data_IF_208778440130
#
_entry.id   IF_208778440130
#
_cell.length_a   1.000
_cell.length_b   1.000
_cell.length_c   1.000
_cell.angle_alpha   90.00
_cell.angle_beta   90.00
_cell.angle_gamma   90.00
#
_symmetry.space_group_name_H-M   'P 1'
#
loop_
_entity.id
_entity.type
_entity.pdbx_description
1 polymer ?
#
# COMPACT_ATOMS: atom_id res chain seq x y z
N UNK A 1 -65.47 9.49 -6.11
CA UNK A 1 -65.49 9.65 -7.19
C UNK A 1 -63.70 10.20 -6.96
N UNK A 2 -62.76 9.14 -6.95
CA UNK A 2 -61.52 8.95 -6.64
C UNK A 2 -60.51 9.07 -8.08
N UNK A 3 -60.03 9.94 -8.70
CA UNK A 3 -59.92 10.29 -9.56
C UNK A 3 -57.93 9.46 -9.62
N UNK A 4 -57.62 8.88 -10.15
CA UNK A 4 -56.42 7.81 -10.19
C UNK A 4 -56.00 8.92 -10.84
N UNK A 5 -54.38 9.25 -10.63
CA UNK A 5 -54.02 9.99 -11.19
C UNK A 5 -52.55 9.12 -11.96
N UNK A 6 -52.95 8.58 -13.02
CA UNK A 6 -51.94 8.16 -13.90
C UNK A 6 -50.83 8.88 -14.17
N UNK A 7 -49.62 8.62 -13.56
CA UNK A 7 -48.42 9.62 -13.94
C UNK A 7 -48.32 8.53 -15.07
N UNK A 8 -48.60 8.96 -16.77
CA UNK A 8 -47.59 8.30 -17.86
C UNK A 8 -46.62 9.17 -17.82
N UNK A 9 -45.14 8.33 -17.40
CA UNK A 9 -44.00 9.24 -17.43
C UNK A 9 -43.76 8.92 -19.08
N UNK A 10 -44.02 10.61 -19.66
CA UNK A 10 -43.77 10.19 -21.47
C UNK A 10 -42.07 9.81 -21.39
N UNK A 11 -41.89 8.48 -22.13
CA UNK A 11 -41.37 7.78 -22.56
C UNK A 11 -40.18 8.38 -23.56
N UNK A 12 -39.23 9.14 -23.45
CA UNK A 12 -38.96 9.40 -24.89
C UNK A 12 -38.48 9.18 -25.86
N UNK A 13 -38.47 9.43 -27.13
CA UNK A 13 -38.66 9.05 -28.71
C UNK A 13 -37.04 8.42 -28.29
N UNK A 14 -36.28 8.73 -28.10
CA UNK A 14 -34.82 8.00 -27.63
C UNK A 14 -34.67 6.94 -26.81
N UNK A 15 -35.37 6.78 -25.66
CA UNK A 15 -35.55 5.44 -25.15
C UNK A 15 -36.13 4.26 -25.99
N UNK A 16 -37.25 5.05 -26.84
CA UNK A 16 -37.76 3.56 -27.39
C UNK A 16 -36.62 2.95 -28.57
N UNK A 17 -35.99 4.09 -29.40
CA UNK A 17 -34.96 4.02 -30.22
C UNK A 17 -34.33 2.68 -29.75
N UNK A 18 -33.10 2.80 -28.78
CA UNK A 18 -31.90 2.18 -27.33
C UNK A 18 -32.29 2.18 -26.27
N UNK A 19 -33.46 0.62 -25.53
CA UNK A 19 -33.64 0.73 -24.81
C UNK A 19 -32.52 0.14 -23.79
N UNK A 20 -31.45 -0.41 -24.10
CA UNK A 20 -30.27 -0.76 -23.61
C UNK A 20 -29.44 0.51 -23.65
N UNK A 21 -28.84 1.46 -24.25
CA UNK A 21 -28.50 2.79 -24.10
C UNK A 21 -28.78 3.30 -22.78
N UNK A 22 -30.90 3.93 -23.04
CA UNK A 22 -31.33 4.27 -22.03
C UNK A 22 -31.28 3.66 -20.79
N UNK A 23 -31.35 1.95 -20.28
CA UNK A 23 -30.72 1.51 -19.20
C UNK A 23 -29.28 1.85 -18.45
N UNK A 24 -28.75 1.34 -19.55
CA UNK A 24 -27.18 2.13 -19.16
C UNK A 24 -27.01 3.26 -18.47
N UNK A 25 -27.40 4.57 -18.93
CA UNK A 25 -27.28 6.17 -18.74
C UNK A 25 -28.80 6.20 -17.62
N UNK A 26 -29.62 5.29 -17.14
CA UNK A 26 -29.84 5.46 -15.56
C UNK A 26 -28.96 4.70 -14.86
N UNK A 27 -28.20 3.49 -15.24
CA UNK A 27 -27.51 3.07 -14.42
C UNK A 27 -26.30 3.91 -14.05
N UNK A 28 -25.95 4.39 -14.88
CA UNK A 28 -24.54 5.84 -15.21
C UNK A 28 -25.13 6.78 -13.68
N UNK A 29 -26.12 7.79 -14.24
CA UNK A 29 -27.16 8.60 -13.03
C UNK A 29 -27.20 7.91 -11.76
N UNK A 30 -28.01 6.41 -11.35
CA UNK A 30 -28.18 6.38 -10.24
C UNK A 30 -26.94 5.94 -9.25
N UNK A 31 -25.44 5.32 -10.24
CA UNK A 31 -24.36 4.95 -9.64
C UNK A 31 -23.91 6.12 -9.19
N UNK A 32 -23.58 7.24 -9.95
CA UNK A 32 -23.20 8.12 -9.45
C UNK A 32 -23.76 8.89 -8.32
N UNK A 33 -25.24 8.65 -7.98
CA UNK A 33 -25.99 9.68 -7.14
C UNK A 33 -25.26 8.66 -5.75
N UNK A 34 -25.60 7.41 -6.06
CA UNK A 34 -25.21 6.34 -4.73
C UNK A 34 -23.94 6.74 -4.23
N UNK A 35 -23.46 6.86 -4.57
CA UNK A 35 -21.64 7.25 -4.59
C UNK A 35 -21.59 8.80 -4.09
N UNK A 36 -22.14 9.42 -4.55
CA UNK A 36 -22.53 11.20 -3.78
C UNK A 36 -23.13 11.20 -2.52
N UNK A 37 -23.49 10.38 -2.26
CA UNK A 37 -24.93 10.13 -0.91
C UNK A 37 -23.77 9.16 0.05
N UNK A 38 -22.40 8.17 -0.52
CA UNK A 38 -21.66 6.98 -0.06
C UNK A 38 -22.51 6.05 0.36
N UNK A 39 -23.35 5.58 -0.21
CA UNK A 39 -23.96 4.07 -0.99
C UNK A 39 -23.31 2.98 -1.05
N UNK A 40 -22.20 2.82 -0.62
CA UNK A 40 -21.04 2.00 -1.62
C UNK A 40 -22.02 0.54 -2.01
N UNK A 41 -23.09 0.13 -1.26
CA UNK A 41 -23.84 -0.95 -1.93
C UNK A 41 -24.52 -1.04 -3.39
N UNK A 42 -25.29 0.00 -3.12
CA UNK A 42 -26.28 0.78 -4.20
C UNK A 42 -25.26 0.99 -5.34
N UNK A 43 -23.92 1.89 -5.15
CA UNK A 43 -23.44 2.64 -5.90
C UNK A 43 -22.39 1.51 -6.88
N UNK A 44 -21.96 0.36 -5.76
CA UNK A 44 -21.39 -0.62 -6.91
C UNK A 44 -22.29 -1.37 -7.97
N UNK A 45 -23.64 -2.08 -7.25
CA UNK A 45 -24.38 -2.30 -8.05
C UNK A 45 -24.99 -2.45 -9.48
N UNK A 46 -25.05 -0.62 -9.60
CA UNK A 46 -25.46 0.53 -10.60
C UNK A 46 -23.91 0.41 -11.19
N UNK A 47 -23.01 0.54 -11.00
CA UNK A 47 -21.56 0.37 -11.42
C UNK A 47 -21.33 -0.30 -12.50
N UNK A 48 -21.59 -2.00 -12.03
CA UNK A 48 -21.69 -3.37 -12.53
C UNK A 48 -22.46 -2.91 -14.13
N UNK A 49 -24.25 -2.88 -13.60
CA UNK A 49 -25.04 -2.85 -14.45
C UNK A 49 -24.76 -1.90 -15.45
N UNK A 50 -24.12 -0.59 -15.47
CA UNK A 50 -23.44 0.33 -16.50
C UNK A 50 -22.25 -0.28 -17.32
N UNK A 51 -21.38 -1.16 -16.79
CA UNK A 51 -20.42 -1.96 -17.16
C UNK A 51 -20.55 -2.81 -17.90
N UNK A 52 -22.16 -3.45 -17.58
CA UNK A 52 -22.05 -4.93 -18.41
C UNK A 52 -23.06 -4.58 -19.17
N UNK A 53 -23.76 -3.43 -19.41
CA UNK A 53 -24.72 -3.10 -20.31
C UNK A 53 -24.15 -2.00 -21.45
N UNK A 54 -22.88 -1.54 -21.06
CA UNK A 54 -22.17 -0.47 -22.27
C UNK A 54 -21.72 -1.38 -23.58
N UNK A 55 -22.56 -0.98 -24.70
CA UNK A 55 -21.53 -1.78 -25.92
C UNK A 55 -20.99 -0.66 -26.73
N UNK A 56 -20.23 0.68 -26.29
CA UNK A 56 -18.99 1.47 -26.41
C UNK A 56 -17.78 1.42 -25.19
N UNK A 57 -17.14 1.68 -25.65
CA UNK A 57 -15.82 2.08 -24.84
C UNK A 57 -16.56 2.98 -23.83
N UNK A 58 -16.44 3.04 -22.48
CA UNK A 58 -16.84 3.89 -21.28
C UNK A 58 -15.90 4.95 -21.70
N UNK A 59 -17.02 6.36 -21.39
CA UNK A 59 -16.46 7.56 -21.30
C UNK A 59 -15.55 7.85 -20.31
N UNK A 60 -14.71 9.07 -20.05
CA UNK A 60 -13.95 9.23 -19.31
C UNK A 60 -14.54 9.38 -17.50
N UNK A 61 -16.08 10.17 -17.72
CA UNK A 61 -17.06 10.12 -16.35
C UNK A 61 -17.74 8.87 -16.68
N UNK A 62 -17.84 7.95 -17.21
CA UNK A 62 -18.73 6.77 -16.64
C UNK A 62 -17.34 5.93 -15.81
N UNK A 63 -15.72 6.14 -16.78
CA UNK A 63 -14.84 5.34 -16.18
C UNK A 63 -14.62 5.62 -14.59
N UNK A 64 -14.62 7.05 -14.19
CA UNK A 64 -14.29 7.37 -13.21
C UNK A 64 -15.39 7.13 -12.11
N UNK A 65 -16.64 7.30 -12.49
CA UNK A 65 -17.86 6.09 -12.06
C UNK A 65 -17.20 5.13 -11.37
N UNK A 66 -17.26 4.32 -12.63
CA UNK A 66 -17.16 2.83 -12.69
C UNK A 66 -15.60 2.67 -11.42
N UNK A 67 -14.64 3.27 -11.23
CA UNK A 67 -13.56 3.30 -10.54
C UNK A 67 -14.03 3.76 -9.65
N UNK A 68 -14.69 4.81 -8.92
CA UNK A 68 -14.84 5.49 -7.69
C UNK A 68 -16.02 4.69 -6.98
N UNK A 69 -17.02 3.87 -7.42
CA UNK A 69 -18.01 2.96 -6.81
C UNK A 69 -17.27 1.78 -6.50
N UNK A 70 -16.67 1.21 -7.85
CA UNK A 70 -15.81 -0.22 -7.03
C UNK A 70 -14.86 0.07 -6.10
N UNK A 71 -13.98 1.06 -5.92
CA UNK A 71 -12.95 1.84 -4.37
C UNK A 71 -13.56 1.79 -3.72
N UNK A 72 -14.99 2.64 -3.64
CA UNK A 72 -15.68 2.91 -2.42
C UNK A 72 -16.16 1.92 -1.42
N UNK A 73 -16.74 0.65 -2.53
CA UNK A 73 -17.12 -1.06 -1.96
C UNK A 73 -15.88 -1.65 -1.32
N UNK A 74 -15.06 -1.79 -2.25
CA UNK A 74 -13.94 -2.51 -1.46
C UNK A 74 -12.72 -1.66 0.01
N UNK A 75 -13.35 -0.46 0.04
CA UNK A 75 -13.02 0.37 1.00
C UNK A 75 -13.64 0.20 1.87
N UNK A 76 -14.91 -0.12 2.33
CA UNK A 76 -15.73 -0.23 2.88
C UNK A 76 -15.50 -1.67 3.87
N UNK A 77 -15.39 -2.61 2.77
CA UNK A 77 -15.12 -3.95 3.37
C UNK A 77 -13.77 -4.08 3.96
N UNK A 78 -12.65 -3.80 3.04
CA UNK A 78 -11.38 -3.93 3.71
C UNK A 78 -11.32 -3.09 5.16
N UNK A 79 -11.74 -1.83 5.11
CA UNK A 79 -11.77 -0.90 6.63
C UNK A 79 -12.24 -1.47 7.56
N UNK A 80 -13.43 -2.50 7.26
CA UNK A 80 -14.29 -3.31 8.59
C UNK A 80 -13.48 -4.47 8.74
N UNK A 81 -13.08 -4.92 7.66
CA UNK A 81 -12.09 -6.48 8.23
C UNK A 81 -10.59 -5.78 9.17
N UNK A 82 -10.08 -4.75 8.52
CA UNK A 82 -9.01 -4.22 10.07
C UNK A 82 -9.66 -3.89 11.16
N UNK A 83 -10.91 -3.27 11.14
CA UNK A 83 -11.37 -2.90 12.73
C UNK A 83 -11.55 -4.57 13.29
N UNK A 84 -12.17 -5.38 12.57
CA UNK A 84 -11.74 -6.76 13.52
C UNK A 84 -10.66 -7.15 13.28
N UNK A 85 -9.57 -7.35 12.81
CA UNK A 85 -8.32 -7.68 13.16
C UNK A 85 -7.95 -7.01 14.34
N UNK A 86 -8.12 -5.81 14.65
CA UNK A 86 -7.88 -4.45 16.09
C UNK A 86 -8.77 -5.47 16.80
N UNK A 87 -9.97 -5.66 16.87
CA UNK A 87 -11.05 -6.30 17.88
C UNK A 87 -10.44 -7.91 18.18
N UNK A 88 -9.61 -8.58 17.10
CA UNK A 88 -8.90 -9.50 18.05
C UNK A 88 -7.50 -9.80 19.02
N UNK A 89 -7.26 -8.35 18.66
CA UNK A 89 -6.00 -8.05 19.29
C UNK A 89 -6.46 -7.72 20.92
N UNK A 90 -7.81 -6.62 20.71
CA UNK A 90 -7.49 -5.86 22.08
C UNK A 90 -9.04 -6.80 23.10
N UNK A 91 -10.25 -7.84 22.35
CA UNK A 91 -11.34 -8.18 23.17
C UNK A 91 -10.29 -9.47 23.58
N UNK A 92 -10.93 -9.60 24.82
CA UNK A 92 -10.47 -10.80 25.83
C UNK A 92 -12.21 -11.95 25.25
N UNK A 93 -12.42 -11.52 24.91
CA UNK A 93 -14.01 -12.82 24.30
C UNK A 93 -14.41 -12.36 23.41
N UNK A 94 -15.44 -13.30 22.92
CA UNK A 94 -15.42 -13.00 21.42
C UNK A 94 -15.06 -13.80 20.03
N UNK A 95 -13.62 -13.86 20.56
CA UNK A 95 -12.57 -13.99 19.65
C UNK A 95 -13.12 -15.42 18.32
N UNK A 96 -14.15 -16.06 18.92
CA UNK A 96 -14.50 -16.65 18.02
C UNK A 96 -15.56 -16.00 16.88
N UNK A 97 -16.60 -15.56 17.71
CA UNK A 97 -17.44 -14.90 16.74
C UNK A 97 -17.16 -13.53 15.98
N UNK A 98 -15.75 -13.13 16.23
CA UNK A 98 -15.25 -12.18 15.59
C UNK A 98 -14.77 -12.80 14.21
N UNK A 99 -14.07 -13.81 14.39
CA UNK A 99 -13.43 -14.79 13.20
C UNK A 99 -14.04 -15.27 12.27
N UNK A 100 -15.45 -15.77 12.73
CA UNK A 100 -16.79 -15.88 11.25
C UNK A 100 -17.20 -14.72 11.03
N UNK A 101 -17.33 -13.50 11.58
CA UNK A 101 -17.70 -12.43 10.57
C UNK A 101 -16.28 -12.29 10.10
N UNK A 102 -15.06 -12.08 10.68
CA UNK A 102 -13.99 -12.22 9.71
C UNK A 102 -14.38 -12.92 8.49
N UNK A 103 -13.91 -14.04 8.44
CA UNK A 103 -13.91 -15.60 7.22
C UNK A 103 -15.03 -14.85 6.83
N UNK A 104 -16.34 -14.28 6.87
CA UNK A 104 -17.42 -13.99 6.14
C UNK A 104 -16.79 -13.18 5.04
N UNK A 105 -16.58 -12.25 5.65
CA UNK A 105 -15.72 -10.52 5.06
C UNK A 105 -15.08 -11.02 4.39
N UNK A 106 -13.72 -11.88 4.25
CA UNK A 106 -12.75 -12.13 3.69
C UNK A 106 -13.39 -13.11 2.15
N UNK A 107 -14.33 -13.51 2.63
CA UNK A 107 -15.04 -14.74 1.51
C UNK A 107 -15.85 -13.47 0.53
N UNK A 108 -16.38 -12.22 1.12
CA UNK A 108 -16.65 -11.17 0.08
C UNK A 108 -16.01 -10.95 -0.79
N UNK A 109 -15.08 -10.02 0.48
CA UNK A 109 -13.98 -9.27 -0.70
C UNK A 109 -13.62 -10.20 -2.12
N UNK A 110 -12.82 -11.63 -1.70
CA UNK A 110 -12.31 -12.59 -2.89
C UNK A 110 -13.38 -12.48 -3.78
N UNK A 111 -14.78 -12.84 -3.48
CA UNK A 111 -15.92 -12.99 -4.73
C UNK A 111 -16.25 -11.23 -5.27
N UNK A 112 -16.34 -10.31 -5.08
CA UNK A 112 -16.10 -8.61 -5.53
C UNK A 112 -14.94 -8.52 -5.78
N UNK A 113 -13.74 -9.15 -5.57
CA UNK A 113 -12.46 -8.54 -6.89
C UNK A 113 -12.62 -9.81 -7.95
N UNK A 114 -12.66 -10.96 -8.08
CA UNK A 114 -13.13 -11.75 -8.98
C UNK A 114 -14.35 -11.48 -9.54
N UNK A 115 -15.14 -10.69 -9.86
CA UNK A 115 -16.54 -10.49 -10.47
C UNK A 115 -15.87 -8.68 -10.92
N UNK A 116 -15.26 -8.03 -9.95
CA UNK A 116 -15.05 -6.75 -11.11
C UNK A 116 -13.51 -7.56 -11.69
N UNK A 117 -12.45 -8.08 -11.73
CA UNK A 117 -11.51 -8.66 -12.65
C UNK A 117 -12.67 -8.87 -13.93
N UNK A 118 -13.58 -10.10 -13.81
CA UNK A 118 -14.41 -10.99 -14.98
C UNK A 118 -14.99 -9.68 -15.42
N UNK A 119 -15.40 -8.62 -14.94
CA UNK A 119 -15.94 -7.57 -15.67
C UNK A 119 -15.26 -6.82 -16.55
N UNK A 120 -14.41 -6.83 -15.70
CA UNK A 120 -12.88 -5.91 -16.66
C UNK A 120 -12.66 -6.57 -17.87
N UNK A 121 -12.23 -8.18 -17.74
CA UNK A 121 -12.15 -8.80 -19.07
C UNK A 121 -13.43 -9.09 -19.55
N UNK A 122 -14.56 -9.33 -19.69
CA UNK A 122 -15.73 -9.64 -20.74
C UNK A 122 -16.49 -8.31 -21.43
N UNK A 123 -16.15 -7.06 -20.50
CA UNK A 123 -17.32 -6.10 -20.92
C UNK A 123 -15.91 -5.02 -21.66
N UNK A 124 -15.19 -4.99 -20.85
CA UNK A 124 -14.60 -3.28 -20.84
C UNK A 124 -13.03 -3.45 -21.86
N UNK A 125 -12.34 -4.59 -21.82
CA UNK A 125 -11.05 -4.99 -22.43
C UNK A 125 -11.22 -5.43 -23.80
N UNK A 126 -12.23 -5.86 -23.75
CA UNK A 126 -12.93 -6.48 -25.50
C UNK A 126 -13.11 -5.81 -26.64
N UNK A 127 -13.12 -4.37 -25.79
CA UNK A 127 -13.19 -2.90 -26.92
C UNK A 127 -12.32 -2.91 -27.73
N UNK A 128 -11.77 -1.89 -28.58
CA UNK A 128 -11.12 -0.93 -28.56
C UNK A 128 -10.49 0.23 -27.97
N UNK A 129 -9.65 0.17 -27.43
CA UNK A 129 -9.74 1.21 -26.14
C UNK A 129 -8.01 1.98 -26.49
N UNK A 130 -7.91 3.23 -26.07
CA UNK A 130 -7.10 3.83 -25.51
C UNK A 130 -5.72 2.90 -24.98
N UNK A 131 -4.64 3.65 -24.99
CA UNK A 131 -3.78 2.76 -24.55
C UNK A 131 -3.54 3.17 -23.05
N UNK A 132 -4.25 4.57 -22.83
CA UNK A 132 -4.20 5.19 -21.37
C UNK A 132 -5.52 4.26 -20.55
N UNK A 133 -6.65 4.08 -21.31
CA UNK A 133 -7.49 3.79 -20.50
C UNK A 133 -7.17 2.09 -20.37
N UNK A 134 -6.34 1.12 -21.20
CA UNK A 134 -5.41 -0.10 -21.01
C UNK A 134 -4.87 -0.37 -20.07
N UNK A 135 -4.09 0.58 -19.85
CA UNK A 135 -3.15 1.08 -18.24
C UNK A 135 -3.81 1.33 -17.27
N UNK A 136 -5.19 1.74 -17.31
CA UNK A 136 -5.77 1.59 -16.23
C UNK A 136 -6.86 0.76 -15.84
N UNK A 137 -7.01 -0.19 -16.88
CA UNK A 137 -7.90 -1.71 -16.37
C UNK A 137 -6.69 -2.61 -16.17
N UNK A 138 -6.07 -2.58 -16.53
CA UNK A 138 -4.53 -3.88 -16.49
C UNK A 138 -4.23 -3.21 -14.56
N UNK A 139 -3.94 -1.96 -14.54
CA UNK A 139 -3.54 -1.15 -13.25
C UNK A 139 -5.21 -1.89 -11.90
N UNK A 140 -6.61 -1.65 -12.43
CA UNK A 140 -7.49 -2.10 -11.69
C UNK A 140 -7.16 -3.56 -11.36
N UNK A 141 -7.26 -4.53 -12.71
CA UNK A 141 -6.76 -5.91 -12.10
C UNK A 141 -5.63 -6.21 -11.16
N UNK A 142 -4.69 -5.41 -11.10
CA UNK A 142 -3.46 -5.27 -10.40
C UNK A 142 -3.57 -5.14 -8.91
N UNK A 143 -4.54 -3.94 -8.37
CA UNK A 143 -5.30 -3.65 -7.19
C UNK A 143 -6.00 -4.81 -6.58
N UNK A 144 -7.02 -5.47 -7.54
CA UNK A 144 -7.72 -6.63 -7.11
C UNK A 144 -7.00 -7.89 -6.86
N UNK A 145 -5.95 -8.22 -7.21
CA UNK A 145 -5.08 -9.27 -7.23
C UNK A 145 -3.91 -8.83 -5.94
N UNK A 146 -3.79 -7.54 -5.96
CA UNK A 146 -2.86 -7.11 -4.42
C UNK A 146 -4.20 -7.57 -3.41
N UNK A 147 -5.66 -7.04 -3.42
CA UNK A 147 -6.87 -7.20 -2.15
C UNK A 147 -7.13 -8.57 -2.02
N UNK A 148 -7.41 -9.60 -3.21
CA UNK A 148 -7.11 -10.65 -2.55
C UNK A 148 -5.68 -11.42 -1.96
N UNK A 149 -4.25 -10.69 -2.32
CA UNK A 149 -3.56 -11.26 -1.51
C UNK A 149 -3.03 -10.94 -0.24
N UNK A 150 -3.65 -10.04 0.39
CA UNK A 150 -3.63 -9.35 1.57
C UNK A 150 -4.84 -10.49 3.03
N UNK A 151 -5.53 -11.34 1.95
CA UNK A 151 -6.63 -12.12 2.75
C UNK A 151 -6.16 -13.52 2.03
N UNK A 152 -5.23 -13.88 1.06
CA UNK A 152 -4.89 -14.90 0.70
C UNK A 152 -3.59 -15.96 1.80
N UNK A 153 -3.84 -16.98 1.88
CA UNK A 153 -2.69 -17.88 2.47
C UNK A 153 -1.99 -18.90 1.64
N UNK A 154 -1.37 -19.21 1.77
CA UNK A 154 -0.51 -20.61 1.17
C UNK A 154 -0.39 -20.68 -0.61
N UNK A 155 -0.65 -21.51 -1.59
CA UNK A 155 -0.62 -21.12 -2.68
C UNK A 155 -1.52 -19.92 -3.36
N UNK A 156 -2.95 -19.95 -2.82
CA UNK A 156 -3.51 -18.62 -2.81
C UNK A 156 -2.44 -17.76 -3.21
N UNK A 157 -2.03 -17.36 -2.25
CA UNK A 157 -1.23 -16.04 -1.67
C UNK A 157 -0.31 -15.83 -3.09
N UNK A 158 0.37 -16.61 -3.01
CA UNK A 158 1.36 -16.94 -4.32
C UNK A 158 0.82 -16.69 -5.35
N UNK A 159 -0.13 -17.12 -6.06
CA UNK A 159 -0.98 -16.92 -7.63
C UNK A 159 -1.36 -15.49 -7.55
N UNK A 160 -1.98 -15.02 -6.54
CA UNK A 160 -2.49 -13.95 -6.68
C UNK A 160 -1.13 -12.40 -6.14
N UNK A 161 0.03 -13.04 -5.42
CA UNK A 161 1.05 -11.55 -5.93
C UNK A 161 1.55 -11.81 -7.14
N UNK A 162 1.56 -13.21 -8.19
CA UNK A 162 2.16 -13.04 -9.16
C UNK A 162 1.58 -12.42 -10.18
N UNK A 163 0.01 -12.02 -10.05
CA UNK A 163 -0.83 -12.10 -11.16
C UNK A 163 -1.00 -10.16 -10.68
N UNK A 164 -0.65 -9.88 -9.24
CA UNK A 164 -0.69 -8.59 -9.43
C UNK A 164 0.77 -7.99 -9.77
N UNK A 165 1.73 -8.82 -9.89
CA UNK A 165 2.93 -8.16 -10.38
C UNK A 165 2.72 -8.09 -11.60
N UNK A 166 2.28 -9.03 -12.21
CA UNK A 166 2.26 -9.28 -13.98
C UNK A 166 1.18 -7.94 -14.19
N UNK A 167 -0.28 -7.96 -13.83
CA UNK A 167 -0.61 -6.78 -14.11
C UNK A 167 -0.18 -5.53 -13.87
N UNK A 168 0.68 -5.43 -12.90
CA UNK A 168 1.35 -3.88 -12.40
C UNK A 168 2.37 -3.48 -13.43
N UNK A 169 3.01 -4.22 -13.93
CA UNK A 169 3.87 -4.51 -15.00
C UNK A 169 3.39 -4.21 -16.32
N UNK A 170 2.54 -4.57 -17.11
CA UNK A 170 1.80 -4.31 -18.24
C UNK A 170 1.28 -3.17 -17.99
N UNK A 171 0.72 -2.62 -17.37
CA UNK A 171 0.61 -1.50 -16.91
C UNK A 171 1.45 -0.11 -17.12
N UNK A 172 2.44 -0.33 -16.18
CA UNK A 172 3.85 0.25 -16.07
C UNK A 172 4.15 0.23 -17.21
N UNK A 173 4.78 -0.52 -18.40
CA UNK A 173 4.81 -0.69 -19.47
C UNK A 173 4.37 0.40 -20.57
N UNK A 174 3.07 0.20 -20.18
CA UNK A 174 2.11 0.98 -21.29
C UNK A 174 2.53 2.61 -21.34
N UNK A 175 2.50 3.16 -19.98
CA UNK A 175 2.79 4.49 -19.68
C UNK A 175 4.03 4.77 -19.35
N UNK A 176 4.68 3.72 -19.42
CA UNK A 176 6.39 4.06 -19.86
C UNK A 176 6.95 5.65 -20.10
N UNK A 177 6.42 5.98 -21.11
CA UNK A 177 6.72 7.02 -22.32
C UNK A 177 5.59 8.00 -22.17
N UNK A 178 4.49 8.09 -21.32
CA UNK A 178 3.78 8.92 -21.17
C UNK A 178 4.33 10.02 -20.46
N UNK A 179 3.84 11.38 -20.01
CA UNK A 179 4.27 12.49 -19.35
C UNK A 179 4.09 12.26 -18.12
N UNK A 180 5.34 12.84 -17.10
CA UNK A 180 5.51 12.79 -15.72
C UNK A 180 4.33 13.09 -14.92
N UNK A 181 3.49 13.80 -15.44
CA UNK A 181 2.53 14.78 -14.35
C UNK A 181 1.05 13.79 -15.41
N UNK A 182 1.41 12.85 -15.54
CA UNK A 182 0.29 12.10 -16.13
C UNK A 182 -0.81 11.46 -15.36
N UNK A 183 -1.76 11.73 -14.98
CA UNK A 183 -2.38 11.40 -13.70
C UNK A 183 -2.41 9.48 -13.45
N UNK A 184 -2.48 8.97 -15.00
CA UNK A 184 -2.88 6.91 -15.08
C UNK A 184 -1.47 7.09 -14.69
N UNK A 185 -0.39 7.78 -15.32
CA UNK A 185 1.01 7.12 -14.63
C UNK A 185 1.40 7.16 -13.42
N UNK A 186 0.98 8.93 -12.74
CA UNK A 186 1.60 8.26 -11.57
C UNK A 186 0.24 7.22 -10.51
N UNK A 187 -0.27 7.49 -11.02
CA UNK A 187 -1.43 6.52 -9.79
C UNK A 187 -1.19 5.04 -10.04
N UNK A 188 -0.75 4.08 -11.17
CA UNK A 188 -0.28 3.59 -11.32
C UNK A 188 1.39 3.01 -10.48
N UNK A 189 2.15 4.37 -10.92
CA UNK A 189 3.23 4.29 -9.57
C UNK A 189 2.71 4.48 -8.47
N UNK A 190 2.59 4.66 -7.77
CA UNK A 190 1.74 4.79 -6.43
C UNK A 190 1.11 3.31 -6.17
N UNK A 191 0.21 3.05 -6.95
CA UNK A 191 -0.44 1.47 -6.23
C UNK A 191 0.88 0.69 -6.31
N UNK A 192 1.58 0.86 -7.61
CA UNK A 192 2.69 -0.44 -7.46
C UNK A 192 3.70 -0.37 -6.26
N UNK A 193 3.90 1.07 -5.77
CA UNK A 193 4.88 1.09 -4.88
C UNK A 193 4.00 0.77 -3.65
N UNK A 194 2.84 0.73 -3.34
CA UNK A 194 2.39 0.32 -1.66
C UNK A 194 2.12 -1.46 -2.33
N UNK A 195 2.49 -1.90 -3.02
CA UNK A 195 2.05 -3.49 -3.54
C UNK A 195 3.74 -3.80 -3.33
N UNK A 196 4.44 -3.39 -3.47
CA UNK A 196 6.11 -3.57 -3.44
C UNK A 196 6.16 -3.78 -1.61
N UNK A 197 5.46 -2.24 -1.31
CA UNK A 197 5.86 -2.18 0.46
C UNK A 197 5.20 -3.43 1.05
N UNK A 198 3.67 -3.48 0.66
CA UNK A 198 2.46 -3.57 1.92
C UNK A 198 2.61 -5.55 1.77
N UNK A 199 2.41 -5.75 0.23
CA UNK A 199 2.42 -6.56 0.06
C UNK A 199 3.72 -7.92 -0.67
N UNK A 200 4.69 -7.55 -1.10
CA UNK A 200 5.98 -8.04 -0.98
C UNK A 200 7.15 -7.75 -0.15
N UNK A 201 6.68 -6.77 0.90
CA UNK A 201 8.22 -6.24 1.82
C UNK A 201 9.15 -6.42 0.91
N UNK A 202 9.27 -5.80 0.25
CA UNK A 202 10.26 -4.89 -0.65
C UNK A 202 10.61 -3.53 -0.57
N UNK A 203 10.49 -3.22 0.81
CA UNK A 203 10.75 -1.58 1.44
C UNK A 203 11.43 -1.10 0.37
N UNK A 204 12.85 -1.06 0.49
CA UNK A 204 13.57 -0.99 -0.30
C UNK A 204 13.52 0.16 -1.58
N UNK A 205 12.82 -1.17 -2.21
CA UNK A 205 12.44 -0.86 -3.52
C UNK A 205 11.40 -0.12 -3.73
N UNK A 206 10.33 -0.22 -2.75
CA UNK A 206 9.16 0.61 -2.89
C UNK A 206 9.20 2.34 -2.67
N UNK A 207 9.94 2.38 -1.87
CA UNK A 207 10.98 3.39 -1.41
C UNK A 207 11.15 4.15 -2.44
N UNK A 208 12.34 3.79 -3.36
CA UNK A 208 13.30 4.14 -4.40
C UNK A 208 12.58 4.45 -5.67
N UNK A 209 10.96 3.13 -5.61
CA UNK A 209 10.24 3.40 -6.63
C UNK A 209 9.67 4.64 -6.88
N UNK A 210 8.73 5.24 -5.34
CA UNK A 210 8.17 6.13 -5.32
C UNK A 210 8.59 7.43 -5.14
N UNK A 211 10.16 7.15 -4.82
CA UNK A 211 10.68 8.77 -5.03
C UNK A 211 11.51 9.06 -6.15
N UNK A 212 11.58 8.25 -7.27
CA UNK A 212 11.62 8.53 -8.58
C UNK A 212 10.50 9.47 -9.33
N UNK A 213 9.31 8.30 -9.27
CA UNK A 213 8.21 8.88 -9.80
C UNK A 213 7.93 10.59 -9.07
N UNK A 214 7.84 10.69 -7.60
CA UNK A 214 7.68 12.05 -7.47
C UNK A 214 8.63 12.97 -7.83
N UNK A 215 10.15 12.80 -7.55
CA UNK A 215 11.40 13.50 -8.31
C UNK A 215 10.42 13.76 -9.56
N UNK A 216 10.37 12.95 -10.42
CA UNK A 216 10.04 13.27 -11.83
C UNK A 216 8.71 14.49 -11.95
N UNK A 217 7.71 13.90 -11.22
CA UNK A 217 6.80 14.74 -11.31
C UNK A 217 7.05 16.13 -10.59
N UNK A 218 7.97 16.48 -9.91
CA UNK A 218 7.69 17.57 -9.47
C UNK A 218 8.83 17.97 -10.31
N UNK A 219 9.74 17.72 -10.55
CA UNK A 219 10.75 18.47 -11.66
C UNK A 219 9.68 19.10 -13.44
N UNK A 220 8.97 18.11 -13.35
CA UNK A 220 8.13 18.60 -14.84
C UNK A 220 7.11 19.94 -13.76
N UNK A 221 6.56 19.44 -12.78
CA UNK A 221 5.68 20.69 -12.10
C UNK A 221 6.44 22.38 -12.47
N UNK A 222 7.67 22.13 -12.32
CA UNK A 222 8.42 23.41 -11.99
C UNK A 222 8.39 24.31 -13.58
N UNK A 223 8.10 23.71 -14.59
CA UNK A 223 8.13 24.22 -15.65
C UNK A 223 6.50 24.47 -16.18
N UNK A 224 5.20 24.26 -15.38
CA UNK A 224 3.81 24.43 -15.54
C UNK A 224 3.74 25.47 -15.09
N UNK A 225 3.17 26.36 -15.79
CA UNK A 225 2.33 28.06 -15.18
C UNK A 225 1.45 28.19 -14.35
N UNK A 226 1.36 29.14 -13.44
CA UNK A 226 0.29 28.92 -12.62
C UNK A 226 -1.30 28.65 -13.19
N UNK A 227 -1.89 29.36 -14.20
CA UNK A 227 -2.70 28.71 -14.68
C UNK A 227 -2.60 27.10 -14.90
N UNK A 228 -2.07 26.29 -15.69
CA UNK A 228 -1.73 24.89 -15.59
C UNK A 228 -2.38 24.47 -14.55
N UNK A 229 -1.87 25.00 -13.21
CA UNK A 229 -1.26 24.27 -11.95
C UNK A 229 -2.90 24.28 -10.46
N UNK A 230 -3.75 25.47 -11.45
CA UNK A 230 -4.95 25.64 -10.70
C UNK A 230 -6.14 24.96 -11.51
N UNK A 231 -5.48 24.30 -12.98
CA UNK A 231 -6.73 23.65 -13.78
C UNK A 231 -7.02 22.61 -12.90
N UNK A 232 -8.66 22.20 -13.50
CA UNK A 232 -9.67 21.45 -13.14
C UNK A 232 -8.61 19.72 -13.40
N UNK A 233 -8.05 19.67 -14.55
CA UNK A 233 -7.47 18.25 -14.86
C UNK A 233 -6.04 17.95 -14.49
N UNK A 234 -5.45 19.23 -13.59
CA UNK A 234 -4.32 19.09 -12.72
C UNK A 234 -4.57 18.44 -11.27
N UNK A 235 -6.11 18.83 -10.77
CA UNK A 235 -6.29 18.44 -9.88
C UNK A 235 -6.03 16.92 -9.37
N UNK A 236 -6.53 16.21 -10.01
CA UNK A 236 -5.74 14.83 -9.36
C UNK A 236 -4.43 14.06 -10.00
N UNK A 237 -3.53 14.86 -10.77
CA UNK A 237 -2.22 15.03 -11.02
C UNK A 237 -1.86 15.50 -8.79
N UNK A 238 -1.96 16.57 -9.24
CA UNK A 238 -1.71 17.14 -7.31
C UNK A 238 -1.86 16.15 -6.13
N UNK A 239 -3.46 15.82 -6.17
CA UNK A 239 -3.81 14.61 -5.22
C UNK A 239 -2.84 13.60 -5.22
N UNK A 240 -2.71 13.11 -6.30
CA UNK A 240 -1.85 11.26 -6.64
C UNK A 240 -0.31 12.02 -6.02
N UNK A 241 0.32 12.97 -6.30
CA UNK A 241 1.79 13.76 -6.43
C UNK A 241 1.59 13.87 -4.14
N UNK A 242 0.77 14.57 -3.89
CA UNK A 242 0.85 14.78 -2.34
C UNK A 242 1.06 12.96 -1.38
N UNK A 243 0.05 12.16 -2.11
CA UNK A 243 0.11 10.90 -1.26
C UNK A 243 1.67 10.06 -1.98
N UNK A 244 1.82 10.34 -2.71
CA UNK A 244 3.22 9.83 -3.22
C UNK A 244 4.12 10.59 -2.13
N UNK A 245 4.24 12.08 -2.14
CA UNK A 245 5.21 12.39 -0.90
C UNK A 245 4.88 11.86 0.36
N UNK A 246 3.44 12.04 0.59
CA UNK A 246 3.34 11.54 1.98
C UNK A 246 4.13 9.96 2.54
N UNK A 247 3.64 9.01 1.62
CA UNK A 247 4.41 7.41 1.56
C UNK A 247 5.78 7.35 1.32
N UNK A 248 6.58 8.61 0.88
CA UNK A 248 7.78 8.40 1.00
C UNK A 248 8.61 9.08 1.87
N UNK A 249 7.97 9.98 2.20
CA UNK A 249 8.45 10.58 3.75
C UNK A 249 7.82 9.48 4.68
N UNK A 250 6.79 9.03 4.82
CA UNK A 250 6.34 7.88 6.24
C UNK A 250 7.59 6.83 5.79
N UNK A 251 7.95 6.19 4.81
CA UNK A 251 8.59 4.91 4.16
C UNK A 251 10.38 5.47 4.77
N UNK A 252 10.66 6.54 4.38
CA UNK A 252 12.21 7.28 4.83
C UNK A 252 12.21 7.39 6.68
N UNK A 253 11.41 7.47 6.97
CA UNK A 253 11.07 7.81 8.61
C UNK A 253 11.09 6.34 9.05
N UNK A 254 10.55 5.29 8.60
CA UNK A 254 10.52 4.38 9.09
C UNK A 254 11.60 3.23 8.86
N UNK A 255 12.67 3.64 7.73
CA UNK A 255 14.15 3.02 7.17
C UNK A 255 15.17 3.46 8.17
N UNK A 256 14.78 4.79 8.11
CA UNK A 256 16.04 5.90 9.08
C UNK A 256 15.51 5.56 10.69
N UNK A 257 14.56 5.21 10.82
CA UNK A 257 13.88 5.27 12.67
C UNK A 257 14.63 3.87 12.75
N UNK A 258 14.72 2.73 11.71
CA UNK A 258 15.38 1.33 12.15
C UNK A 258 16.90 1.61 11.92
N UNK A 259 17.76 1.98 11.30
CA UNK A 259 18.75 2.27 11.22
C UNK A 259 19.06 3.01 12.42
N UNK A 260 18.73 3.93 13.02
CA UNK A 260 19.07 4.62 14.12
C UNK A 260 18.98 4.05 15.50
N UNK A 261 18.02 2.87 15.48
CA UNK A 261 17.86 1.89 16.70
C UNK A 261 18.57 1.05 16.54
N UNK A 262 19.48 0.46 15.45
CA UNK A 262 20.28 -0.58 15.39
C UNK A 262 22.08 -0.20 16.13
N UNK A 263 21.71 0.95 15.13
CA UNK A 263 23.25 1.61 15.80
C UNK A 263 23.10 2.06 17.34
N UNK A 264 22.00 2.93 18.19
CA UNK A 264 21.71 3.09 18.98
C UNK A 264 22.05 1.28 20.21
N UNK A 265 21.38 0.61 19.50
CA UNK A 265 21.83 -1.18 20.01
C UNK A 265 23.05 -1.48 20.21
N UNK A 266 23.75 -1.18 18.51
CA UNK A 266 25.44 -1.45 18.60
C UNK A 266 26.21 -0.88 19.74
N UNK A 267 25.86 0.40 19.63
CA UNK A 267 26.50 1.51 20.50
C UNK A 267 26.92 0.66 21.66
N UNK A 268 25.46 0.62 22.49
CA UNK A 268 24.93 -0.13 23.74
C UNK A 268 25.66 -1.44 24.02
N UNK A 269 25.66 -2.25 23.23
CA UNK A 269 26.41 -3.66 23.26
C UNK A 269 28.24 -3.45 23.39
N UNK A 270 28.59 -2.08 22.43
CA UNK A 270 29.82 -2.22 22.48
C UNK A 270 30.16 -1.20 24.39
N UNK A 271 29.52 -0.59 24.55
CA UNK A 271 29.78 0.26 25.65
C UNK A 271 30.26 -0.79 26.98
N UNK A 272 29.17 -1.81 26.62
CA UNK A 272 28.57 -2.91 27.90
C UNK A 272 30.00 -4.20 27.86
N UNK A 273 30.00 -4.19 26.50
CA UNK A 273 31.44 -4.68 26.49
C UNK A 273 32.95 -4.29 27.22
N UNK A 274 33.41 -2.72 26.89
CA UNK A 274 34.10 -2.16 27.69
C UNK A 274 33.95 -2.16 28.73
N UNK A 275 33.00 -1.63 29.59
CA UNK A 275 32.72 -2.14 30.60
C UNK A 275 33.11 -3.42 31.41
N UNK A 276 32.53 -4.42 30.66
CA UNK A 276 33.10 -5.90 31.32
C UNK A 276 34.51 -6.25 31.09
N UNK A 277 35.10 -5.66 30.20
CA UNK A 277 36.42 -5.80 30.29
C UNK A 277 37.49 -5.01 30.82
N UNK A 278 36.84 -3.76 31.30
CA UNK A 278 36.96 -2.51 32.49
C UNK A 278 37.14 -3.82 33.93
N UNK A 279 35.52 -3.99 34.11
CA UNK A 279 35.96 -5.07 35.12
C UNK A 279 36.72 -6.02 35.31
N UNK A 280 36.62 -7.08 34.20
CA UNK A 280 37.77 -7.72 34.35
C UNK A 280 39.23 -7.55 34.42
N UNK A 281 39.68 -6.33 33.87
CA UNK A 281 41.25 -6.36 33.97
C UNK A 281 41.42 -5.60 35.80
N UNK A 282 40.63 -4.92 36.09
CA UNK A 282 40.02 -4.54 37.51
C UNK A 282 40.41 -5.72 38.37
N UNK A 283 39.64 -6.69 38.03
CA UNK A 283 39.82 -7.57 39.04
C UNK A 283 40.93 -8.91 39.04
N UNK A 284 41.56 -8.74 37.46
CA UNK A 284 43.09 -8.87 37.06
C UNK A 284 44.09 -8.72 38.26
N UNK A 285 43.87 -7.29 38.58
CA UNK A 285 44.55 -6.12 38.95
C UNK A 285 44.83 -6.49 40.34
N UNK A 286 43.44 -6.59 41.13
CA UNK A 286 43.24 -7.07 42.48
C UNK A 286 43.91 -8.12 42.91
N UNK A 287 43.70 -9.34 42.20
CA UNK A 287 44.36 -10.94 42.34
C UNK A 287 45.49 -10.85 41.88
N UNK A 288 46.20 -9.97 41.38
CA UNK A 288 47.78 -9.84 41.22
C UNK A 288 48.55 -9.15 42.24
N UNK A 289 47.69 -8.13 42.77
CA UNK A 289 48.11 -7.53 44.23
C UNK A 289 47.92 -8.66 46.02
N UNK A 290 46.99 -9.15 44.97
CA UNK A 290 46.49 -10.24 46.34
C UNK A 290 47.27 -11.60 46.13
N UNK A 291 48.18 -11.95 45.42
CA UNK A 291 49.18 -12.81 45.44
C UNK A 291 50.52 -12.30 45.26
N UNK A 292 50.92 -10.85 45.17
CA UNK A 292 51.88 -10.41 45.33
C UNK A 292 52.34 -10.13 47.02
N UNK A 293 51.03 -9.97 47.58
CA UNK A 293 51.26 -9.64 49.06
C UNK A 293 51.30 -11.27 49.55
N UNK A 294 51.37 -12.67 48.79
CA UNK A 294 51.10 -13.71 50.21
C UNK A 294 53.10 -13.98 49.11
N UNK A 295 53.52 -13.88 48.39
CA UNK A 295 54.98 -13.87 47.95
C UNK A 295 56.04 -13.60 48.66
N UNK A 296 55.76 -12.46 49.74
CA UNK A 296 56.56 -12.05 50.56
C UNK A 296 57.39 -12.77 51.99
N UNK A 297 56.52 -14.19 52.24
CA UNK A 297 56.71 -14.84 53.05
C UNK A 297 57.36 -16.62 52.39
N UNK A 298 57.54 -16.57 51.40
CA UNK A 298 58.51 -17.63 50.86
C UNK A 298 59.02 -17.15 49.92
N UNK A 299 60.26 -16.96 50.56
CA UNK A 299 61.71 -17.12 49.45
C UNK A 299 61.84 -18.86 49.69
N UNK A 300 61.76 -19.73 48.89
CA UNK A 300 62.95 -20.74 48.33
C UNK A 300 62.33 -21.62 47.68
N UNK A 301 63.06 -21.99 46.51
CA UNK A 301 63.12 -23.27 45.58
C UNK A 301 62.20 -23.54 44.33
N UNK A 302 63.06 -23.44 43.40
CA UNK A 302 63.44 -24.24 42.29
C UNK A 302 62.43 -24.28 40.52
N UNK A 303 63.07 -23.40 39.41
CA UNK A 303 63.38 -23.95 38.34
C UNK A 303 62.57 -25.65 37.60
N UNK A 304 62.55 -25.13 36.32
CA UNK A 304 62.29 -26.09 35.39
C UNK A 304 60.67 -26.22 34.74
N UNK A 305 60.47 -26.21 33.67
CA UNK A 305 60.41 -26.67 32.24
C UNK A 305 59.51 -26.21 31.18
N UNK A 306 59.88 -25.59 29.85
CA UNK A 306 59.45 -25.72 28.62
C UNK A 306 58.13 -25.78 28.42
N UNK A 307 57.64 -25.20 27.12
CA UNK A 307 56.83 -25.14 25.89
C UNK A 307 55.90 -26.57 25.81
N UNK A 308 54.10 -25.54 25.28
CA UNK A 308 54.49 -26.07 24.20
C UNK A 308 52.88 -25.60 23.59
N UNK A 309 53.08 -25.21 22.46
CA UNK A 309 52.20 -24.46 21.11
C UNK A 309 50.91 -25.29 21.53
N UNK A 310 49.45 -25.30 21.16
CA UNK A 310 48.90 -25.94 19.97
C UNK A 310 47.52 -25.15 19.99
N UNK A 311 47.21 -24.65 18.71
CA UNK A 311 46.41 -24.19 18.12
C UNK A 311 44.90 -25.27 18.19
N UNK A 312 43.34 -24.74 17.87
CA UNK A 312 42.36 -25.70 17.12
C UNK A 312 41.33 -24.47 16.75
N UNK A 313 40.74 -25.18 16.20
CA UNK A 313 40.22 -24.32 14.64
C UNK A 313 38.85 -23.58 15.25
N UNK A 314 38.52 -22.90 14.49
CA UNK A 314 36.87 -22.57 14.54
C UNK A 314 35.58 -23.40 14.47
N UNK A 315 34.73 -23.52 14.85
CA UNK A 315 33.28 -24.55 14.43
C UNK A 315 32.85 -23.19 13.74
N UNK A 316 31.73 -23.67 12.49
CA UNK A 316 30.90 -23.09 12.28
C UNK A 316 29.47 -23.64 12.84
N UNK A 317 29.17 -22.14 12.94
CA UNK A 317 26.90 -22.24 13.91
C UNK A 317 26.24 -22.26 12.54
N UNK A 318 25.81 -23.04 12.14
CA UNK A 318 24.55 -23.20 11.84
C UNK A 318 23.02 -21.94 12.21
N UNK A 319 22.71 -21.60 11.63
CA UNK A 319 21.75 -20.63 11.93
C UNK A 319 20.18 -21.17 11.88
N UNK A 320 19.75 -20.99 12.89
CA UNK A 320 18.18 -21.38 12.98
C UNK A 320 17.56 -20.40 12.44
N UNK A 321 16.75 -20.34 11.56
CA UNK A 321 15.90 -19.43 10.92
C UNK A 321 14.82 -19.03 12.23
N UNK A 322 14.10 -17.67 12.34
CA UNK A 322 13.21 -17.70 13.16
C UNK A 322 12.10 -17.33 12.44
N UNK A 323 10.91 -18.11 13.13
CA UNK A 323 9.70 -17.88 13.00
C UNK A 323 9.12 -16.29 12.90
N UNK A 324 8.55 -16.01 11.79
CA UNK A 324 8.01 -14.48 11.88
C UNK A 324 6.79 -14.16 12.59
N UNK A 325 7.12 -13.10 12.91
CA UNK A 325 6.06 -12.65 13.81
C UNK A 325 4.83 -11.47 13.05
N UNK A 326 3.83 -11.77 13.80
CA UNK A 326 2.52 -11.09 13.13
C UNK A 326 3.06 -10.09 12.28
N UNK A 327 1.96 -9.55 10.75
CA UNK A 327 2.12 -8.45 10.42
C UNK A 327 1.02 -7.89 11.15
N UNK A 328 1.76 -6.51 11.49
CA UNK A 328 1.35 -5.44 12.14
C UNK A 328 0.61 -4.51 10.55
N UNK A 329 -0.88 -4.84 10.18
CA UNK A 329 -0.77 -3.97 9.24
C UNK A 329 -1.61 -1.98 9.66
N UNK A 330 -0.27 -2.06 9.60
CA UNK A 330 -0.02 -0.48 9.66
C UNK A 330 -1.33 0.20 8.67
N UNK A 331 -2.40 0.72 8.68
CA UNK A 331 -2.73 1.84 8.15
C UNK A 331 -2.19 3.04 7.58
N UNK A 332 -2.23 3.01 6.45
CA UNK A 332 -1.66 3.92 5.43
C UNK A 332 -2.44 3.69 4.21
N UNK A 333 -3.96 3.87 4.05
CA UNK A 333 -4.46 3.73 2.48
C UNK A 333 -5.56 4.94 2.47
N UNK A 334 -4.78 6.24 2.36
CA UNK A 334 -5.41 7.56 1.91
C UNK A 334 -6.21 6.80 1.02
N UNK A 335 -7.59 7.22 1.56
CA UNK A 335 -8.58 7.37 0.75
C UNK A 335 -8.53 8.46 -0.60
N UNK A 336 -8.35 8.07 -1.89
CA UNK A 336 -8.04 9.48 -2.74
C UNK A 336 -9.66 10.29 -2.60
N UNK A 337 -10.58 9.44 -2.22
CA UNK A 337 -11.91 10.29 -2.55
C UNK A 337 -12.32 10.63 -0.67
N UNK A 338 -11.54 10.73 0.37
CA UNK A 338 -11.73 11.48 1.46
C UNK A 338 -12.08 13.10 1.47
N UNK A 339 -12.89 13.44 0.83
CA UNK A 339 -13.01 14.45 0.77
C UNK A 339 -13.14 15.43 2.45
N UNK A 340 -12.05 15.50 2.48
CA UNK A 340 -11.71 16.67 3.33
C UNK A 340 -11.48 17.32 2.00
N UNK A 341 -12.25 18.42 2.52
CA UNK A 341 -12.14 19.98 1.77
C UNK A 341 -10.72 20.24 2.04
N UNK A 342 -9.86 19.90 1.62
CA UNK A 342 -8.69 20.99 1.33
C UNK A 342 -8.66 21.99 0.78
N UNK A 343 -8.72 23.28 1.17
CA UNK A 343 -8.99 24.42 0.44
C UNK A 343 -7.90 24.27 -0.11
N UNK A 344 -7.86 24.48 -2.08
CA UNK A 344 -7.03 24.76 -3.32
C UNK A 344 -6.29 25.85 -3.10
N UNK A 345 -6.03 26.70 -2.24
CA UNK A 345 -5.02 27.20 -1.70
C UNK A 345 -3.93 26.87 -0.62
N UNK A 346 -4.69 26.18 0.32
CA UNK A 346 -3.54 24.85 0.72
C UNK A 346 -2.74 23.91 0.69
N UNK A 347 -3.45 23.25 -0.61
CA UNK A 347 -2.45 22.53 -1.64
C UNK A 347 -1.22 23.00 -2.46
N UNK A 348 -1.76 24.26 -3.21
CA UNK A 348 -0.44 25.34 -3.70
C UNK A 348 0.65 25.26 -2.43
N UNK A 349 0.37 25.46 -1.03
CA UNK A 349 1.37 26.19 -0.44
C UNK A 349 2.18 24.75 0.12
N UNK A 350 1.38 23.94 0.68
CA UNK A 350 2.15 22.68 0.76
C UNK A 350 3.14 21.96 -0.38
N UNK A 351 2.88 21.93 -1.90
CA UNK A 351 3.61 22.08 -3.01
C UNK A 351 4.59 23.01 -3.14
N UNK A 352 4.58 24.04 -2.73
CA UNK A 352 5.76 25.62 -2.74
C UNK A 352 6.70 25.01 -1.62
N UNK A 353 6.40 24.40 -0.92
CA UNK A 353 7.15 23.82 0.59
C UNK A 353 7.52 22.87 0.05
N UNK A 354 7.38 21.88 -0.82
CA UNK A 354 7.73 20.09 -1.33
C UNK A 354 8.78 21.26 -2.31
N UNK A 355 8.42 22.18 -3.00
CA UNK A 355 9.23 22.56 -3.85
C UNK A 355 10.66 22.94 -3.59
N UNK A 356 10.54 23.79 -2.05
CA UNK A 356 12.33 23.96 -1.68
C UNK A 356 12.70 23.62 -1.11
N UNK A 357 12.31 22.18 -0.81
CA UNK A 357 12.82 21.21 0.35
C UNK A 357 13.57 20.18 -0.39
N UNK A 358 13.50 20.19 -1.79
CA UNK A 358 14.44 18.94 -2.52
C UNK A 358 15.31 20.08 -4.09
#
# INVERSE_FOLDING_TARGET
MTSSIANSENISDDEIANPRKSQMDKAYYLANLAMKINDADEAVRYSDEMAILNEEPLTRDQRRVFCGCNYLYIEKLRSGLLYLNKLLITEQTGKRMINEIKDLKEKIILKRCEHVIRIINENLLTKKIEPEVMALYLKMKGDYYRYMAEISKGNLLYVNKQNAFHFYNEAKDIVKDFDDLNPTKLNISLNYSVFLNEVLNKRINSFFYAKEALYNALKSLKNCSEDELTSEDMKDTLMIIEILNRNVEDWYKEEVGDIFEDEKKAKKKEEEEKEKKKKKHKKHKEEEKEENNKDKDKENDELIDTSSKRFKPRKSISGNVPEIPNLNLGSSMVNPNSSHHLNPNQLGKSIINVKNNF
#
